data_IF_718331317860
#
_entry.id   IF_718331317860
#
_cell.length_a   1.000
_cell.length_b   1.000
_cell.length_c   1.000
_cell.angle_alpha   90.00
_cell.angle_beta   90.00
_cell.angle_gamma   90.00
#
_symmetry.space_group_name_H-M   'P 1'
#
loop_
_entity.id
_entity.type
_entity.pdbx_description
1 polymer ?
#
# COMPACT_ATOMS: atom_id res chain seq x y z
N UNK A 1 -5.43 22.22 -16.20
CA UNK A 1 -6.01 21.56 -16.27
C UNK A 1 -5.20 19.89 -15.93
N UNK A 2 -5.99 19.48 -14.96
CA UNK A 2 -5.46 18.50 -13.97
C UNK A 2 -5.91 17.29 -14.78
N UNK A 3 -4.69 16.89 -15.31
CA UNK A 3 -4.79 15.59 -15.53
C UNK A 3 -5.35 13.86 -14.85
N UNK A 4 -6.00 13.81 -14.55
CA UNK A 4 -6.89 12.85 -14.01
C UNK A 4 -6.37 11.58 -15.11
N UNK A 5 -5.25 10.43 -14.53
CA UNK A 5 -4.31 9.82 -15.27
C UNK A 5 -5.57 8.75 -14.16
N UNK A 6 -6.01 8.30 -15.60
CA UNK A 6 -7.01 6.86 -15.07
C UNK A 6 -6.20 5.59 -15.27
N UNK A 7 -5.69 5.00 -13.47
CA UNK A 7 -5.18 3.97 -13.98
C UNK A 7 -6.24 2.86 -14.09
N UNK A 8 -6.08 1.67 -14.91
CA UNK A 8 -6.59 0.64 -15.05
C UNK A 8 -6.12 -0.66 -14.39
N UNK A 9 -6.68 -1.89 -14.65
CA UNK A 9 -6.69 -2.67 -14.34
C UNK A 9 -7.47 -3.96 -15.62
N UNK A 10 -5.95 -4.47 -16.28
CA UNK A 10 -6.39 -5.28 -17.01
C UNK A 10 -7.15 -4.37 -18.55
N UNK A 11 -7.53 -3.38 -18.52
CA UNK A 11 -8.15 -1.89 -19.26
C UNK A 11 -9.20 -1.67 -18.58
N UNK A 12 -9.56 -2.20 -17.99
CA UNK A 12 -11.26 -1.71 -16.68
C UNK A 12 -10.51 -0.45 -15.60
N UNK A 13 -11.44 0.73 -15.66
CA UNK A 13 -11.15 1.65 -14.32
C UNK A 13 -11.46 0.60 -13.19
N UNK A 14 -9.84 1.87 -12.61
CA UNK A 14 -9.69 1.02 -11.12
C UNK A 14 -10.25 1.96 -9.82
N UNK A 15 -10.80 1.35 -9.11
CA UNK A 15 -11.13 1.76 -7.80
C UNK A 15 -10.21 1.43 -7.20
N UNK A 16 -9.77 2.48 -6.15
CA UNK A 16 -8.43 3.09 -5.55
C UNK A 16 -8.80 3.16 -3.75
N UNK A 17 -8.39 2.49 -2.96
CA UNK A 17 -8.37 2.47 -1.40
C UNK A 17 -6.53 2.80 -0.64
N UNK A 18 -5.80 3.70 -0.30
CA UNK A 18 -4.91 4.10 -0.27
C UNK A 18 -4.54 4.50 1.33
N UNK A 19 -4.85 3.72 2.18
CA UNK A 19 -4.24 3.98 3.57
C UNK A 19 -2.95 4.23 3.40
N UNK A 20 -1.91 5.16 4.02
CA UNK A 20 -0.70 5.93 4.28
C UNK A 20 -0.58 6.43 5.65
N UNK A 21 0.88 5.69 6.38
CA UNK A 21 1.15 6.65 7.57
C UNK A 21 2.64 7.44 7.02
N UNK A 22 3.03 7.95 7.89
CA UNK A 22 4.81 8.47 7.28
C UNK A 22 5.42 8.86 8.90
N UNK A 23 6.27 8.22 8.59
CA UNK A 23 7.44 9.19 9.96
C UNK A 23 8.74 9.77 9.00
N UNK A 24 9.85 10.03 9.81
CA UNK A 24 10.76 10.86 9.66
C UNK A 24 11.58 10.59 8.44
N UNK A 25 11.77 8.77 8.76
CA UNK A 25 12.39 8.02 7.45
C UNK A 25 11.63 7.45 6.66
N UNK A 26 10.12 6.90 6.68
CA UNK A 26 9.72 6.01 6.13
C UNK A 26 7.87 6.33 5.40
N UNK A 27 7.42 6.51 4.43
CA UNK A 27 6.50 6.15 3.99
C UNK A 27 5.85 4.90 3.63
N UNK A 28 4.81 4.53 4.56
CA UNK A 28 4.03 3.18 4.25
C UNK A 28 3.07 3.32 3.93
N UNK A 29 2.58 2.70 2.63
CA UNK A 29 1.46 3.29 1.62
C UNK A 29 1.11 1.52 1.37
N UNK A 30 -0.05 1.27 2.39
CA UNK A 30 -1.32 0.09 2.16
C UNK A 30 -2.13 0.48 1.08
N UNK A 31 -2.53 -0.52 0.13
CA UNK A 31 -3.14 -0.36 -1.62
C UNK A 31 -4.42 -1.59 -1.73
N UNK A 32 -5.44 -1.10 -2.35
CA UNK A 32 -6.72 -1.93 -2.75
C UNK A 32 -6.99 -1.25 -3.47
N UNK A 33 -6.52 -2.32 -4.92
CA UNK A 33 -7.15 -1.72 -6.03
C UNK A 33 -7.62 -2.95 -6.95
N UNK A 34 -9.28 -2.34 -7.28
CA UNK A 34 -10.03 -3.48 -8.16
C UNK A 34 -10.72 -2.67 -8.98
N UNK A 35 -11.19 -3.60 -10.14
CA UNK A 35 -11.45 -3.13 -11.34
C UNK A 35 -13.24 -3.93 -11.77
N UNK A 36 -13.99 -3.07 -12.25
CA UNK A 36 -15.55 -3.76 -12.65
C UNK A 36 -15.03 -4.71 -12.83
N UNK A 37 -14.65 -5.84 -12.96
CA UNK A 37 -14.96 -7.08 -13.83
C UNK A 37 -14.50 -8.05 -12.38
N UNK A 38 -13.74 -7.62 -11.37
CA UNK A 38 -13.46 -8.22 -10.27
C UNK A 38 -12.32 -8.51 -10.00
N UNK A 39 -11.10 -8.07 -10.29
CA UNK A 39 -9.61 -8.17 -10.34
C UNK A 39 -9.62 -7.54 -9.22
N UNK A 40 -8.87 -8.06 -8.28
CA UNK A 40 -8.16 -7.19 -7.09
C UNK A 40 -6.72 -7.57 -6.80
N UNK A 41 -5.93 -5.71 -6.57
CA UNK A 41 -4.74 -5.96 -5.96
C UNK A 41 -4.64 -5.54 -4.62
N UNK A 42 -4.03 -6.28 -3.85
CA UNK A 42 -4.10 -5.49 -2.32
C UNK A 42 -2.48 -6.13 -1.97
N UNK A 43 -1.46 -4.76 -0.89
CA UNK A 43 -0.37 -5.15 -0.40
C UNK A 43 -0.53 -3.72 -0.03
N UNK A 44 1.40 -4.01 0.77
CA UNK A 44 1.75 -2.61 1.29
C UNK A 44 2.53 -2.25 0.83
N UNK A 45 3.53 -1.11 0.04
CA UNK A 45 4.70 -0.53 -0.06
C UNK A 45 5.41 0.59 0.95
N UNK A 46 6.60 0.33 0.53
CA UNK A 46 7.21 1.47 1.76
C UNK A 46 8.33 1.88 1.02
N UNK A 47 8.64 3.02 1.03
CA UNK A 47 9.28 4.26 0.84
C UNK A 47 10.21 4.94 1.67
N UNK A 48 11.18 5.49 1.25
CA UNK A 48 12.17 6.47 1.86
C UNK A 48 11.17 7.82 2.42
N UNK A 49 11.10 8.48 3.50
CA UNK A 49 10.70 9.93 3.61
C UNK A 49 11.48 11.04 2.07
N UNK A 50 11.02 12.04 2.14
CA UNK A 50 11.22 12.69 1.55
C UNK A 50 11.47 12.64 -0.03
N UNK A 51 12.35 11.72 -0.72
CA UNK A 51 12.43 11.29 -2.04
C UNK A 51 11.54 10.40 -2.37
N UNK A 52 10.62 10.07 -1.65
CA UNK A 52 9.71 8.85 -2.14
C UNK A 52 10.20 7.09 -2.63
N UNK A 53 11.85 7.18 -2.59
CA UNK A 53 12.50 5.84 -3.42
C UNK A 53 11.78 5.01 -2.74
N UNK A 54 11.12 4.05 -3.54
CA UNK A 54 10.52 2.80 -3.33
C UNK A 54 11.74 1.65 -2.36
N UNK A 55 11.25 1.52 -1.35
CA UNK A 55 12.30 0.30 -0.47
C UNK A 55 11.73 -0.96 -1.12
N UNK A 56 10.64 -1.53 -0.52
CA UNK A 56 9.87 -2.80 -0.81
C UNK A 56 8.60 -2.66 -1.08
N UNK A 57 7.82 -3.53 -1.77
CA UNK A 57 6.31 -3.58 -1.63
C UNK A 57 6.02 -5.59 -1.11
N UNK A 58 5.11 -6.22 -0.64
CA UNK A 58 4.55 -6.83 -0.26
C UNK A 58 2.96 -7.34 -0.91
N UNK A 59 2.49 -7.93 -1.62
CA UNK A 59 1.31 -7.59 -2.04
C UNK A 59 0.80 -9.14 -0.92
N UNK A 60 -0.81 -9.17 -0.34
CA UNK A 60 -1.44 -10.18 0.42
C UNK A 60 -2.29 -10.88 -0.59
N UNK A 61 -2.89 -11.32 0.75
CA UNK A 61 -3.58 -13.08 -0.12
C UNK A 61 -4.93 -12.39 -0.49
N UNK A 62 -5.14 -13.19 -1.44
CA UNK A 62 -7.13 -12.96 -1.66
C UNK A 62 -7.68 -12.85 -0.74
N UNK A 63 -8.65 -11.67 -0.74
CA UNK A 63 -9.87 -11.37 0.74
C UNK A 63 -8.88 -10.70 1.85
N UNK A 64 -7.60 -10.16 1.86
CA UNK A 64 -6.52 -9.69 2.72
C UNK A 64 -6.78 -7.68 2.86
N UNK A 65 -7.70 -7.44 2.90
CA UNK A 65 -7.98 -6.11 1.76
C UNK A 65 -7.36 -5.16 3.11
N UNK A 66 -6.80 -4.49 2.75
CA UNK A 66 -5.68 -3.62 3.92
C UNK A 66 -6.66 -2.13 4.23
N UNK A 67 -7.24 -2.15 5.68
CA UNK A 67 -8.08 -1.41 6.40
C UNK A 67 -7.55 -0.17 6.09
N UNK A 68 -6.13 -0.21 7.78
CA UNK A 68 -5.97 0.99 7.70
C UNK A 68 -3.98 0.85 7.72
N UNK A 69 -3.38 1.38 7.95
CA UNK A 69 -1.95 1.29 8.09
C UNK A 69 -1.25 2.02 9.31
N UNK A 70 0.14 1.89 9.98
CA UNK A 70 0.35 2.84 11.61
C UNK A 70 2.06 2.10 11.14
N UNK A 71 2.95 3.19 11.34
CA UNK A 71 4.63 3.32 11.15
C UNK A 71 4.71 3.30 12.88
N UNK A 72 5.37 2.71 12.95
CA UNK A 72 6.29 2.63 14.13
C UNK A 72 7.44 2.71 14.22
N UNK A 73 8.40 3.66 14.54
CA UNK A 73 9.67 3.17 13.87
C UNK A 73 10.43 2.68 12.78
N UNK A 74 10.88 1.40 12.64
CA UNK A 74 10.93 0.60 11.57
C UNK A 74 10.37 -0.32 11.32
N UNK A 75 8.80 -0.63 11.72
CA UNK A 75 7.91 -1.22 12.06
C UNK A 75 6.39 -1.04 11.24
N UNK A 76 6.07 -1.35 10.08
CA UNK A 76 4.00 -1.33 9.48
C UNK A 76 3.70 -2.19 9.91
N UNK A 77 2.66 -1.90 11.02
CA UNK A 77 1.09 -2.59 10.89
C UNK A 77 0.21 -1.97 9.92
N UNK A 78 -0.43 -3.63 9.39
CA UNK A 78 -1.05 -2.97 8.63
C UNK A 78 -2.39 -3.95 9.11
N UNK A 79 -3.65 -3.28 9.34
CA UNK A 79 -5.02 -3.71 9.79
C UNK A 79 -5.52 -4.04 8.66
N UNK A 80 -6.08 -5.65 8.29
CA UNK A 80 -6.94 -5.76 7.36
C UNK A 80 -7.59 -6.13 7.54
N UNK A 81 -8.81 -7.08 6.92
CA UNK A 81 -9.74 -7.85 6.60
C UNK A 81 -9.70 -8.96 7.57
N UNK A 82 -8.11 -9.67 7.21
CA UNK A 82 -8.24 -10.70 8.20
C UNK A 82 -7.45 -10.93 9.59
N UNK A 83 -7.40 -9.28 9.81
CA UNK A 83 -6.33 -9.09 11.35
C UNK A 83 -5.46 -7.72 10.85
N UNK A 84 -4.59 -8.19 12.22
CA UNK A 84 -3.35 -7.13 12.08
C UNK A 84 -2.16 -8.16 11.36
N UNK A 85 -1.17 -7.76 10.44
CA UNK A 85 -0.01 -7.79 10.22
C UNK A 85 1.19 -6.91 10.50
N UNK A 86 2.14 -7.52 10.71
CA UNK A 86 3.37 -6.56 11.52
C UNK A 86 4.70 -6.64 10.05
N UNK A 87 5.06 -5.69 9.61
CA UNK A 87 6.11 -6.05 8.78
C UNK A 87 7.52 -5.35 9.24
N UNK A 88 8.97 -5.64 9.44
CA UNK A 88 9.54 -5.09 9.82
C UNK A 88 10.28 -4.26 8.68
N UNK A 89 10.53 -3.41 8.35
CA UNK A 89 11.56 -2.69 7.09
C UNK A 89 13.24 -2.79 7.31
N UNK A 90 13.85 -3.46 6.74
CA UNK A 90 15.24 -3.87 6.85
C UNK A 90 15.67 -3.54 5.35
N UNK A 91 16.16 -1.94 6.35
CA UNK A 91 16.56 -1.45 5.25
C UNK A 91 18.85 -1.30 5.63
N UNK A 92 19.14 -0.93 4.41
CA UNK A 92 20.61 -1.06 4.59
C UNK A 92 20.90 0.26 4.59
N UNK A 93 19.81 1.42 3.63
CA UNK A 93 20.19 3.23 3.93
C UNK A 93 20.25 3.82 5.28
#
# INVERSE_FOLDING_TARGET
MKRKEVANIEGHPLGVRLPLDINEKYVAVAYYLHDEIGNERNGVCVFTSGRLIKIACKEFGEWERPINVKLEGNIVYVQTTNGVRAYKILSLW
#
